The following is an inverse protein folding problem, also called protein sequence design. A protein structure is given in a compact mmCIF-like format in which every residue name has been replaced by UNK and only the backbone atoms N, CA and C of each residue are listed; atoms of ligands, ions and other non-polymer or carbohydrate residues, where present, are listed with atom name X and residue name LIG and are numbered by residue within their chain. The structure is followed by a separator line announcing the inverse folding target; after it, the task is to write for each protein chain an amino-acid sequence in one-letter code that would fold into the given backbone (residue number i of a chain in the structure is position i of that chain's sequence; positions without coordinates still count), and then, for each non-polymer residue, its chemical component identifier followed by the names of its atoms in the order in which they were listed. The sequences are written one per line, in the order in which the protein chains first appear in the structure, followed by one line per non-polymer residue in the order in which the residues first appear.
data_IF_716782014737
#
_entry.id   IF_716782014737
#
_cell.length_a   1.000
_cell.length_b   1.000
_cell.length_c   1.000
_cell.angle_alpha   90.00
_cell.angle_beta   90.00
_cell.angle_gamma   90.00
#
_symmetry.space_group_name_H-M   'P 1'
#
loop_
_entity.id
_entity.type
_entity.pdbx_description
1 polymer ?
#
# COMPACT_ATOMS: atom_id res chain seq x y z
N UNK A 1 -5.39 7.91 14.15
CA UNK A 1 -6.33 6.59 13.43
C UNK A 1 -4.03 5.99 13.17
N UNK A 2 -4.07 4.79 13.40
CA UNK A 2 -2.88 4.15 13.02
C UNK A 2 -2.80 3.40 12.11
N UNK A 3 -2.03 3.81 11.24
CA UNK A 3 -2.13 3.40 9.71
C UNK A 3 -1.64 1.45 9.53
N UNK A 4 -2.82 0.84 9.09
CA UNK A 4 -2.42 -0.69 9.56
C UNK A 4 -1.81 -1.28 8.02
N UNK A 5 -2.04 -0.60 6.66
CA UNK A 5 -1.43 -0.88 5.82
C UNK A 5 -1.66 -2.41 5.33
N UNK A 6 -3.47 -2.55 5.67
CA UNK A 6 -3.93 -3.63 5.26
C UNK A 6 -4.36 -4.05 3.70
N UNK A 7 -3.84 -4.89 2.94
CA UNK A 7 -4.37 -4.94 1.50
C UNK A 7 -4.52 -6.10 1.28
N UNK A 8 -5.02 -6.49 -0.02
CA UNK A 8 -5.37 -7.56 -1.20
C UNK A 8 -5.53 -7.78 -2.25
N UNK A 9 -5.07 -8.54 -3.14
CA UNK A 9 -4.76 -8.93 -4.33
C UNK A 9 -6.10 -8.26 -4.92
N UNK A 10 -6.02 -7.39 -6.00
CA UNK A 10 -6.81 -7.15 -6.86
C UNK A 10 -7.99 -6.05 -6.21
N UNK A 11 -7.31 -5.79 -4.62
CA UNK A 11 -8.44 -4.76 -4.06
C UNK A 11 -7.52 -3.29 -4.05
N UNK A 12 -8.05 -2.31 -3.40
CA UNK A 12 -7.60 -1.04 -3.07
C UNK A 12 -6.52 -0.95 -2.89
N UNK A 13 -5.45 0.03 -3.54
CA UNK A 13 -4.44 0.65 -2.43
C UNK A 13 -4.26 1.33 -1.26
N UNK A 14 -3.97 1.09 -0.44
CA UNK A 14 -3.13 1.44 1.24
C UNK A 14 -2.53 2.54 0.88
N UNK A 15 -3.19 4.05 1.06
CA UNK A 15 -2.24 5.15 1.16
C UNK A 15 -1.46 5.57 2.31
N UNK A 16 -0.26 5.86 2.62
CA UNK A 16 0.08 6.62 4.01
C UNK A 16 0.43 8.20 3.26
N UNK A 17 0.15 8.94 3.84
CA UNK A 17 0.65 10.30 3.56
C UNK A 17 1.81 10.78 4.60
N UNK A 18 2.87 11.34 4.00
CA UNK A 18 3.82 11.82 5.40
C UNK A 18 4.03 13.08 4.62
N UNK A 19 5.16 14.25 5.23
CA UNK A 19 4.91 15.46 4.77
C UNK A 19 5.57 15.35 3.17
N UNK A 20 6.77 14.63 3.26
CA UNK A 20 7.26 15.07 1.51
C UNK A 20 7.33 13.46 0.87
N UNK A 21 6.98 12.24 1.32
CA UNK A 21 6.54 11.15 0.58
C UNK A 21 5.07 10.88 0.57
N UNK A 22 4.19 10.23 0.09
CA UNK A 22 3.03 9.61 -0.37
C UNK A 22 3.52 8.15 -0.63
N UNK A 23 3.30 7.24 0.12
CA UNK A 23 3.56 5.76 -0.23
C UNK A 23 1.82 4.97 -0.42
N UNK A 24 2.32 4.52 -1.34
CA UNK A 24 0.64 3.53 -1.90
C UNK A 24 1.28 2.49 -2.11
N UNK A 25 0.37 1.51 -0.90
CA UNK A 25 0.61 -0.09 -1.09
C UNK A 25 0.14 -1.07 -1.43
N UNK A 26 0.18 -1.70 -2.40
CA UNK A 26 -0.89 -2.71 -2.90
C UNK A 26 -0.45 -4.58 -2.60
N UNK A 27 -1.23 -5.13 -2.85
CA UNK A 27 -1.02 -6.72 -2.80
C UNK A 27 -1.00 -7.44 -4.64
N UNK A 28 0.40 -8.03 -4.12
CA UNK A 28 0.47 -8.79 -5.79
C UNK A 28 0.75 -10.10 -6.01
N UNK A 29 0.39 -10.79 -7.25
CA UNK A 29 0.55 -12.31 -7.01
C UNK A 29 -0.03 -13.15 -6.35
N UNK A 30 -0.07 -14.58 -6.34
CA UNK A 30 -0.51 -15.56 -5.48
C UNK A 30 -0.21 -15.52 -3.93
N UNK A 31 1.29 -14.97 -3.67
CA UNK A 31 1.87 -14.85 -2.64
C UNK A 31 0.95 -13.95 -1.55
N UNK A 32 0.06 -12.85 -2.05
CA UNK A 32 0.19 -11.32 -1.56
C UNK A 32 1.22 -10.30 -1.35
N UNK A 33 2.30 -10.68 -2.29
CA UNK A 33 3.48 -9.62 -1.91
C UNK A 33 3.21 -8.35 -2.22
N UNK A 34 4.02 -7.33 -1.51
CA UNK A 34 3.39 -6.13 -1.87
C UNK A 34 4.34 -5.25 -2.55
N UNK A 35 3.86 -4.48 -3.26
CA UNK A 35 4.40 -3.58 -4.34
C UNK A 35 3.79 -2.05 -3.69
N UNK A 36 5.29 -0.96 -3.88
CA UNK A 36 5.00 0.14 -3.28
C UNK A 36 5.27 1.21 -4.53
N UNK A 37 4.63 1.98 -4.44
CA UNK A 37 4.84 3.75 -5.49
C UNK A 37 4.78 4.76 -4.16
N UNK A 38 5.79 5.03 -4.73
CA UNK A 38 6.84 6.20 -3.92
C UNK A 38 6.46 7.35 -4.95
N UNK A 39 6.12 8.44 -4.61
CA UNK A 39 5.89 9.83 -4.87
C UNK A 39 6.04 10.76 -4.18
#
# INVERSE_FOLDING_TARGET
MTYSGAVKVGGPASVHELTDLMISKVAVGGMNNNAYLLR
#
